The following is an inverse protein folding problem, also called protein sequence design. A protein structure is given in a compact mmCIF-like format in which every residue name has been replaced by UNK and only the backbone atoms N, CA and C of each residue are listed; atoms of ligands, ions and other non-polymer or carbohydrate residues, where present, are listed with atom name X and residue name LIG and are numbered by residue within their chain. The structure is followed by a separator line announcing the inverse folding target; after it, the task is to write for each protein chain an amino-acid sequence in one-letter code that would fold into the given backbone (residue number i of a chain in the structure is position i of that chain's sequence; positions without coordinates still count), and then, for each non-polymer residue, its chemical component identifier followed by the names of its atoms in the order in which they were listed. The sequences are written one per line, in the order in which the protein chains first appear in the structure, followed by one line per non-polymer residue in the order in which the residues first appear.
data_IF_799004161825
#
_entry.id   IF_799004161825
#
_cell.length_a   1.000
_cell.length_b   1.000
_cell.length_c   1.000
_cell.angle_alpha   90.00
_cell.angle_beta   90.00
_cell.angle_gamma   90.00
#
_symmetry.space_group_name_H-M   'P 1'
#
loop_
_entity.id
_entity.type
_entity.pdbx_description
1 polymer ?
#
# COMPACT_ATOMS: atom_id res chain seq x y z
N UNK A 1 19.54 58.94 -23.00
CA UNK A 1 17.87 59.33 -23.19
C UNK A 1 17.35 57.94 -23.49
N UNK A 2 16.59 57.68 -22.51
CA UNK A 2 15.89 56.04 -22.65
C UNK A 2 14.75 56.48 -21.95
N UNK A 3 13.49 56.31 -22.37
CA UNK A 3 12.45 56.24 -21.95
C UNK A 3 11.54 54.92 -21.49
N UNK A 4 11.31 55.28 -20.38
CA UNK A 4 10.78 54.48 -19.33
C UNK A 4 9.09 54.14 -19.16
N UNK A 5 8.93 52.81 -19.99
CA UNK A 5 7.53 52.30 -20.26
C UNK A 5 6.49 52.20 -18.58
N UNK A 6 5.43 52.76 -18.20
CA UNK A 6 5.31 52.27 -17.14
C UNK A 6 3.90 51.72 -17.65
N UNK A 7 4.01 50.27 -16.96
CA UNK A 7 2.96 48.91 -17.23
C UNK A 7 1.55 49.72 -16.16
N UNK A 8 0.40 50.13 -16.81
CA UNK A 8 -0.52 50.68 -15.98
C UNK A 8 -1.64 49.65 -16.11
N UNK A 9 -2.20 49.05 -15.13
CA UNK A 9 -3.45 48.17 -15.05
C UNK A 9 -4.67 48.69 -15.19
N UNK A 10 -5.61 48.10 -15.99
CA UNK A 10 -6.46 48.45 -16.32
C UNK A 10 -7.55 47.89 -14.55
N UNK A 11 -8.79 48.36 -14.97
CA UNK A 11 -9.79 48.38 -13.51
C UNK A 11 -10.82 47.64 -13.54
N UNK A 12 -11.49 47.42 -12.66
CA UNK A 12 -12.63 46.40 -12.21
C UNK A 12 -14.01 46.98 -12.83
N UNK A 13 -14.50 46.57 -13.75
CA UNK A 13 -15.75 47.03 -13.87
C UNK A 13 -17.15 45.88 -13.18
N UNK A 14 -17.96 46.18 -13.15
CA UNK A 14 -19.52 46.07 -12.66
C UNK A 14 -20.00 45.64 -13.51
N UNK A 15 -21.03 44.65 -12.98
CA UNK A 15 -21.40 43.45 -14.15
C UNK A 15 -23.10 44.44 -14.08
N UNK A 16 -23.05 45.28 -15.42
CA UNK A 16 -25.05 45.80 -15.50
C UNK A 16 -25.88 44.61 -15.97
N UNK A 17 -26.97 44.55 -15.35
CA UNK A 17 -28.05 44.09 -16.12
C UNK A 17 -28.09 42.89 -17.33
N UNK A 18 -28.96 41.59 -17.28
CA UNK A 18 -29.48 40.75 -18.26
C UNK A 18 -30.66 41.67 -18.65
N UNK A 19 -30.60 41.95 -20.20
CA UNK A 19 -32.06 41.45 -20.79
C UNK A 19 -32.12 40.72 -21.68
N UNK A 20 -32.97 40.44 -21.81
CA UNK A 20 -33.12 38.71 -22.51
C UNK A 20 -33.47 39.24 -24.18
N UNK A 21 -32.74 38.09 -24.51
CA UNK A 21 -32.16 38.19 -25.97
C UNK A 21 -33.34 37.13 -26.19
N UNK A 22 -33.87 37.50 -28.03
CA UNK A 22 -35.17 36.96 -28.50
C UNK A 22 -34.65 34.96 -28.91
N UNK A 23 -35.71 34.62 -29.19
CA UNK A 23 -35.43 32.79 -29.86
C UNK A 23 -34.89 33.09 -30.96
N UNK A 24 -33.89 32.08 -31.47
CA UNK A 24 -33.82 32.18 -32.99
C UNK A 24 -34.61 31.62 -33.44
N UNK A 25 -34.97 31.82 -35.13
CA UNK A 25 -35.50 31.18 -35.91
C UNK A 25 -34.88 30.00 -36.42
N UNK A 26 -35.42 28.84 -36.93
CA UNK A 26 -34.48 27.48 -36.92
C UNK A 26 -34.65 27.65 -38.56
N UNK A 27 -33.62 27.86 -39.59
CA UNK A 27 -33.41 27.85 -40.85
C UNK A 27 -32.95 26.36 -41.87
N UNK A 28 -34.15 25.68 -42.02
CA UNK A 28 -34.81 24.22 -42.54
C UNK A 28 -33.57 24.64 -44.08
N UNK A 29 -32.39 24.27 -44.04
CA UNK A 29 -31.66 24.12 -45.13
C UNK A 29 -29.97 23.90 -45.21
N UNK A 30 -29.85 22.66 -44.99
CA UNK A 30 -28.72 21.58 -44.78
C UNK A 30 -28.89 20.35 -45.79
N UNK A 31 -28.91 20.23 -46.81
CA UNK A 31 -28.28 18.75 -47.75
C UNK A 31 -27.07 18.82 -47.23
N UNK A 32 -26.57 17.51 -46.70
CA UNK A 32 -25.23 17.41 -46.26
C UNK A 32 -24.93 16.25 -47.75
N UNK A 33 -24.16 16.62 -48.54
CA UNK A 33 -23.63 15.56 -49.57
C UNK A 33 -22.66 15.36 -48.84
N UNK A 34 -22.53 13.67 -48.57
CA UNK A 34 -21.26 13.22 -47.90
C UNK A 34 -20.62 12.38 -49.09
N UNK A 35 -19.42 12.98 -48.90
CA UNK A 35 -18.32 12.34 -49.72
C UNK A 35 -18.35 10.59 -49.79
N UNK A 36 -18.42 9.66 -50.88
CA UNK A 36 -18.00 8.27 -50.47
C UNK A 36 -16.12 8.21 -50.55
N UNK A 37 -16.14 8.05 -49.44
CA UNK A 37 -14.53 7.40 -49.29
C UNK A 37 -14.52 5.36 -49.35
N UNK A 38 -13.92 5.13 -50.42
CA UNK A 38 -13.67 3.78 -50.89
C UNK A 38 -13.04 3.42 -49.63
N UNK A 39 -13.46 2.56 -48.95
CA UNK A 39 -12.29 1.99 -47.77
C UNK A 39 -12.29 0.55 -48.05
N UNK A 40 -10.73 0.52 -49.10
CA UNK A 40 -10.11 -0.48 -49.36
C UNK A 40 -9.59 -1.55 -48.23
N UNK A 41 -10.51 -2.76 -47.55
CA UNK A 41 -10.16 -3.49 -46.79
C UNK A 41 -9.62 -4.67 -46.63
N UNK A 42 -8.07 -4.25 -47.18
CA UNK A 42 -7.42 -5.42 -46.94
C UNK A 42 -6.97 -6.39 -45.85
N UNK A 43 -8.15 -6.96 -46.19
CA UNK A 43 -7.79 -8.13 -44.77
C UNK A 43 -6.19 -9.16 -45.01
N UNK A 44 -5.48 -9.24 -43.90
CA UNK A 44 -4.05 -9.81 -43.69
C UNK A 44 -4.64 -11.49 -43.81
N UNK A 45 -4.20 -11.59 -45.05
CA UNK A 45 -3.97 -13.65 -45.18
C UNK A 45 -2.86 -13.59 -43.95
N UNK A 46 -3.11 -14.19 -42.84
CA UNK A 46 -1.83 -14.64 -41.77
C UNK A 46 -2.27 -16.13 -41.20
N UNK A 47 -2.75 -16.58 -41.62
CA UNK A 47 -2.63 -18.13 -41.31
C UNK A 47 -1.19 -18.58 -40.78
N UNK A 48 -0.88 -18.73 -39.39
CA UNK A 48 0.31 -19.24 -38.71
C UNK A 48 0.09 -20.17 -37.47
N UNK A 49 -0.04 -21.42 -38.17
CA UNK A 49 0.12 -22.62 -36.94
C UNK A 49 0.36 -22.76 -35.70
N UNK A 50 -0.64 -22.64 -35.16
CA UNK A 50 -0.18 -24.27 -34.04
C UNK A 50 0.93 -24.53 -33.52
N UNK A 51 1.88 -23.70 -32.84
CA UNK A 51 3.09 -24.56 -31.99
C UNK A 51 2.70 -25.00 -30.87
N UNK A 52 2.11 -25.82 -30.17
CA UNK A 52 1.74 -26.58 -28.95
C UNK A 52 3.56 -26.97 -28.12
N UNK A 53 3.70 -25.86 -27.50
CA UNK A 53 4.77 -25.93 -26.75
C UNK A 53 4.50 -26.69 -25.57
N UNK A 54 4.97 -28.06 -25.12
CA UNK A 54 4.87 -28.80 -24.05
C UNK A 54 5.48 -28.87 -22.92
N UNK A 55 5.20 -27.69 -21.67
CA UNK A 55 5.70 -28.23 -20.74
C UNK A 55 5.75 -29.60 -20.07
N UNK A 56 6.93 -30.38 -20.93
CA UNK A 56 7.26 -31.26 -19.67
C UNK A 56 7.83 -31.07 -18.94
N UNK A 57 7.50 -31.83 -17.79
CA UNK A 57 7.76 -32.02 -16.20
C UNK A 57 9.75 -31.83 -15.53
N UNK A 58 10.19 -31.28 -15.08
CA UNK A 58 11.23 -32.02 -14.51
C UNK A 58 11.00 -31.74 -12.41
N UNK A 59 10.75 -32.96 -12.13
CA UNK A 59 10.66 -33.34 -10.38
C UNK A 59 12.33 -32.96 -10.03
N UNK A 60 12.66 -31.92 -9.20
CA UNK A 60 13.39 -31.43 -8.48
C UNK A 60 13.64 -32.59 -7.41
N UNK A 61 13.27 -33.73 -7.11
CA UNK A 61 13.54 -34.79 -5.86
C UNK A 61 14.64 -34.31 -5.49
N UNK A 62 15.28 -34.16 -4.51
CA UNK A 62 16.59 -33.42 -3.54
C UNK A 62 16.35 -33.55 -2.07
N UNK A 63 16.03 -34.72 -1.95
CA UNK A 63 16.22 -35.07 -0.50
C UNK A 63 17.30 -35.37 0.58
N UNK A 64 17.06 -35.04 1.82
CA UNK A 64 18.10 -35.68 2.90
C UNK A 64 19.44 -34.74 3.25
N UNK A 65 19.80 -34.04 4.52
CA UNK A 65 19.63 -35.13 5.69
C UNK A 65 19.53 -33.94 6.49
N UNK A 66 19.08 -34.25 7.64
CA UNK A 66 18.97 -33.27 9.33
C UNK A 66 19.81 -33.12 9.87
N UNK A 67 19.65 -32.58 11.58
CA UNK A 67 20.02 -31.31 12.02
C UNK A 67 20.97 -31.51 12.73
N UNK A 68 22.19 -30.70 12.60
CA UNK A 68 23.45 -30.67 13.46
C UNK A 68 23.30 -29.92 14.95
N UNK A 69 23.07 -30.25 16.17
CA UNK A 69 22.98 -29.56 17.23
C UNK A 69 24.44 -29.92 17.93
N UNK A 70 24.98 -28.96 18.22
CA UNK A 70 26.67 -29.09 19.00
C UNK A 70 26.79 -28.23 19.47
N UNK A 71 26.78 -27.46 20.84
CA UNK A 71 27.64 -27.57 21.80
C UNK A 71 29.05 -27.36 21.33
N UNK A 72 29.46 -26.00 22.08
CA UNK A 72 30.86 -25.30 22.55
C UNK A 72 31.21 -24.76 23.71
N UNK A 73 31.54 -25.75 24.73
CA UNK A 73 31.80 -25.02 26.06
C UNK A 73 33.26 -24.59 25.87
N UNK A 74 34.34 -24.05 27.09
CA UNK A 74 35.12 -24.06 27.67
C UNK A 74 36.52 -23.32 26.92
N UNK A 75 37.16 -22.33 27.63
CA UNK A 75 38.55 -22.07 27.66
C UNK A 75 39.04 -21.80 26.47
N UNK A 76 39.48 -20.34 26.71
CA UNK A 76 40.50 -19.83 26.53
C UNK A 76 41.06 -18.75 27.03
N UNK A 77 42.33 -19.56 28.24
CA UNK A 77 42.97 -18.52 29.04
C UNK A 77 44.50 -18.29 27.90
N UNK A 78 44.76 -16.90 28.22
CA UNK A 78 46.63 -16.63 27.83
C UNK A 78 46.45 -15.13 28.23
N UNK A 79 46.93 -15.25 29.19
CA UNK A 79 48.46 -15.46 29.65
C UNK A 79 49.77 -14.49 28.69
N UNK A 80 50.06 -13.88 29.51
CA UNK A 80 51.96 -13.55 28.90
C UNK A 80 51.93 -12.26 28.43
N UNK A 81 52.12 -11.00 28.44
CA UNK A 81 53.44 -10.74 28.53
C UNK A 81 53.46 -9.23 29.49
N UNK A 82 54.30 -9.01 31.12
CA UNK A 82 55.80 -9.52 30.95
C UNK A 82 56.45 -8.00 30.17
N UNK A 83 57.37 -7.47 31.18
CA UNK A 83 58.60 -6.56 31.07
C UNK A 83 57.92 -5.01 31.79
N UNK A 84 58.05 -4.97 32.55
CA UNK A 84 59.18 -4.01 33.21
C UNK A 84 59.26 -3.90 34.80
N UNK A 85 59.82 -4.21 35.80
CA UNK A 85 61.79 -4.50 35.98
C UNK A 85 62.29 -3.12 35.95
N UNK A 86 62.50 -2.42 36.83
CA UNK A 86 63.11 -1.58 37.50
C UNK A 86 63.58 -1.59 39.10
N UNK A 87 63.82 -2.66 39.57
CA UNK A 87 64.71 -2.51 40.23
C UNK A 87 66.06 -1.81 40.49
N UNK A 88 66.49 -1.14 42.08
CA UNK A 88 67.46 -0.59 42.26
C UNK A 88 67.20 0.17 43.52
N UNK A 89 67.26 0.08 44.73
CA UNK A 89 68.57 -0.81 45.73
C UNK A 89 68.19 -1.00 46.95
N UNK A 90 68.50 -2.37 47.23
CA UNK A 90 68.42 -3.01 49.25
C UNK A 90 69.81 -2.61 48.94
N UNK A 91 70.31 -1.49 49.92
CA UNK A 91 71.54 -0.85 50.29
C UNK A 91 71.89 -1.88 51.88
N UNK A 92 72.51 -2.90 51.85
CA UNK A 92 72.87 -3.42 53.03
C UNK A 92 74.19 -2.58 53.75
N UNK A 93 74.61 -2.76 54.89
CA UNK A 93 75.58 -2.72 56.01
C UNK A 93 75.97 -1.18 55.60
N UNK A 94 75.99 -0.05 57.14
CA UNK A 94 77.29 -0.29 57.72
C UNK A 94 76.85 -0.11 59.36
N UNK A 95 77.46 -1.11 59.91
CA UNK A 95 78.01 -0.78 61.24
C UNK A 95 79.25 0.32 61.79
N UNK A 96 78.56 1.45 61.87
CA UNK A 96 79.87 2.04 62.49
C UNK A 96 79.43 2.97 63.87
N UNK A 97 80.06 2.09 64.95
CA UNK A 97 79.72 2.66 66.15
C UNK A 97 80.72 3.65 66.94
N UNK A 98 79.72 4.72 66.51
CA UNK A 98 80.91 6.07 66.92
C UNK A 98 80.31 6.31 68.41
N UNK A 99 81.07 6.12 69.29
CA UNK A 99 81.43 6.28 70.76
C UNK A 99 80.09 8.03 71.32
N UNK A 100 78.85 7.95 71.61
CA UNK A 100 78.49 8.84 71.92
C UNK A 100 79.27 9.98 73.14
N UNK A 101 79.60 10.83 72.97
CA UNK A 101 80.30 11.83 74.54
C UNK A 101 79.55 11.76 75.37
N UNK A 102 80.25 11.43 76.85
CA UNK A 102 78.89 11.88 78.05
C UNK A 102 78.81 12.99 78.05
N UNK A 103 77.56 13.43 78.03
CA UNK A 103 76.80 14.84 78.28
C UNK A 103 77.11 15.05 79.32
N UNK A 104 77.63 16.09 79.98
CA UNK A 104 77.94 17.02 81.03
C UNK A 104 76.24 17.37 81.76
N UNK A 105 76.28 17.23 83.62
CA UNK A 105 74.97 17.58 83.26
C UNK A 105 74.18 18.95 83.33
N UNK A 106 75.13 19.94 82.94
CA UNK A 106 74.50 21.05 82.15
C UNK A 106 73.80 21.05 80.87
N UNK A 107 74.47 20.24 79.74
CA UNK A 107 73.61 20.13 78.18
C UNK A 107 72.40 19.25 78.70
N UNK A 108 72.07 18.77 79.20
CA UNK A 108 70.84 17.50 79.32
C UNK A 108 69.98 18.45 79.69
N UNK A 109 69.85 19.46 80.62
CA UNK A 109 68.99 20.59 80.91
C UNK A 109 68.36 21.28 79.69
N UNK A 110 69.65 21.65 78.57
CA UNK A 110 69.64 22.54 77.44
C UNK A 110 68.57 21.61 76.11
N UNK A 111 68.87 20.74 76.23
CA UNK A 111 67.96 19.70 75.13
C UNK A 111 66.95 19.58 76.21
N UNK A 112 66.59 19.09 76.88
CA UNK A 112 65.34 18.91 77.47
C UNK A 112 64.26 19.86 76.94
N UNK A 113 64.73 21.63 77.30
CA UNK A 113 63.84 22.51 76.97
C UNK A 113 63.66 22.92 75.35
N UNK A 114 64.73 22.01 74.45
CA UNK A 114 64.24 22.34 72.82
C UNK A 114 63.68 20.89 72.71
N UNK A 115 63.76 19.79 73.18
CA UNK A 115 62.80 18.84 73.10
C UNK A 115 61.39 19.16 73.21
N UNK A 116 60.90 20.15 74.67
CA UNK A 116 60.00 20.21 74.88
C UNK A 116 59.33 21.66 73.86
N UNK A 117 60.09 21.99 73.11
CA UNK A 117 59.69 23.16 72.11
C UNK A 117 59.34 22.76 71.01
N UNK A 118 60.17 21.26 70.54
CA UNK A 118 60.17 20.55 69.08
C UNK A 118 59.13 19.86 69.29
N UNK A 119 58.54 19.30 70.64
CA UNK A 119 57.43 18.54 71.07
C UNK A 119 55.77 19.37 71.41
N UNK A 120 56.44 20.42 71.51
CA UNK A 120 55.05 21.82 71.23
C UNK A 120 54.80 21.85 70.10
N UNK A 121 56.07 22.15 68.69
CA UNK A 121 55.53 22.10 67.78
C UNK A 121 54.92 20.82 66.81
N UNK A 122 55.46 19.63 67.48
CA UNK A 122 54.84 18.79 66.98
C UNK A 122 53.34 18.48 66.97
N UNK A 123 53.10 19.19 68.23
CA UNK A 123 51.89 19.02 69.14
C UNK A 123 51.12 19.77 68.26
N UNK A 124 51.28 21.01 67.83
CA UNK A 124 50.81 22.17 67.42
C UNK A 124 50.20 21.82 65.94
N UNK A 125 51.22 21.24 65.13
CA UNK A 125 51.06 20.63 63.86
C UNK A 125 50.00 19.57 63.77
N UNK A 126 50.06 18.71 64.51
CA UNK A 126 49.08 17.74 64.52
C UNK A 126 47.83 18.08 65.22
N UNK A 127 47.88 19.11 65.57
CA UNK A 127 46.26 20.59 66.02
C UNK A 127 45.85 20.52 64.42
N UNK A 128 46.92 21.38 64.34
CA UNK A 128 46.69 22.32 63.20
C UNK A 128 46.13 21.33 61.34
N UNK A 129 46.97 20.10 61.37
CA UNK A 129 46.10 19.41 60.53
C UNK A 129 44.82 18.49 60.75
N UNK A 130 44.73 18.36 61.82
CA UNK A 130 43.60 17.48 62.40
C UNK A 130 42.73 18.77 62.89
N UNK A 131 42.86 19.98 62.70
CA UNK A 131 41.43 20.74 62.11
C UNK A 131 41.06 21.15 60.58
N UNK A 132 42.39 21.39 59.80
CA UNK A 132 42.14 21.18 58.36
C UNK A 132 41.84 19.80 58.34
N UNK A 133 41.36 18.60 58.66
CA UNK A 133 41.30 17.61 58.49
C UNK A 133 39.40 17.72 59.14
N UNK A 134 39.31 18.34 60.18
CA UNK A 134 37.94 18.19 60.73
C UNK A 134 37.09 19.08 59.38
N UNK A 135 38.08 20.83 59.29
CA UNK A 135 37.15 21.68 58.52
C UNK A 135 36.98 20.91 57.32
N UNK A 136 37.60 20.46 56.55
CA UNK A 136 37.69 19.26 55.04
C UNK A 136 36.43 18.73 55.53
N UNK A 137 36.43 18.02 56.64
CA UNK A 137 35.38 16.97 56.67
C UNK A 137 33.87 17.31 56.81
N UNK A 138 33.88 18.45 57.66
CA UNK A 138 32.51 19.49 57.95
C UNK A 138 32.33 20.27 56.69
N UNK A 139 32.89 21.02 56.00
CA UNK A 139 32.42 22.02 55.12
C UNK A 139 32.58 21.07 53.67
N UNK A 140 33.69 20.41 53.33
CA UNK A 140 33.84 19.81 52.50
C UNK A 140 33.23 18.70 51.75
N UNK A 141 32.80 17.85 52.86
CA UNK A 141 32.25 16.56 53.03
C UNK A 141 30.81 17.12 51.41
N UNK A 142 30.23 16.53 50.57
CA UNK A 142 29.77 16.40 50.19
C UNK A 142 28.30 15.49 50.62
N UNK A 143 27.12 15.95 51.39
CA UNK A 143 26.28 15.55 51.91
C UNK A 143 26.11 14.22 51.11
N UNK A 144 25.90 13.69 51.78
CA UNK A 144 25.31 11.71 51.40
C UNK A 144 24.38 11.49 50.42
N UNK A 145 23.46 12.77 50.71
CA UNK A 145 21.92 12.94 49.92
C UNK A 145 22.31 13.48 48.61
N UNK A 146 23.05 14.80 48.96
CA UNK A 146 23.41 15.15 47.22
C UNK A 146 24.02 14.19 46.31
N UNK A 147 25.18 13.10 46.54
CA UNK A 147 25.91 12.81 46.09
C UNK A 147 24.82 11.61 45.84
N UNK A 148 23.32 10.70 46.22
CA UNK A 148 23.03 10.11 46.22
C UNK A 148 21.66 10.58 44.84
N UNK A 149 21.50 12.17 45.17
CA UNK A 149 20.64 12.82 44.23
C UNK A 149 20.74 12.90 42.55
N UNK A 150 22.72 13.63 42.93
CA UNK A 150 23.20 13.69 41.55
C UNK A 150 23.57 12.50 40.56
N UNK A 151 23.54 11.29 41.69
CA UNK A 151 23.84 9.91 40.82
C UNK A 151 22.62 9.09 40.55
N UNK A 152 21.38 9.35 41.07
CA UNK A 152 20.01 9.32 40.52
C UNK A 152 19.34 9.97 39.18
N UNK A 153 20.04 11.38 39.57
CA UNK A 153 19.77 11.98 38.08
C UNK A 153 20.46 11.91 37.24
N UNK A 154 22.00 11.07 37.40
CA UNK A 154 22.94 10.58 36.16
C UNK A 154 22.47 9.22 35.65
N UNK A 155 21.73 8.54 36.77
CA UNK A 155 21.00 7.28 36.28
C UNK A 155 19.86 7.41 35.27
N UNK A 156 18.92 8.27 35.91
CA UNK A 156 17.59 8.72 34.85
C UNK A 156 18.49 9.22 33.47
N UNK A 157 19.43 10.19 33.46
CA UNK A 157 19.81 10.24 32.13
C UNK A 157 20.78 9.64 31.18
N UNK A 158 21.80 8.56 31.69
CA UNK A 158 22.21 7.64 30.99
C UNK A 158 21.40 6.49 30.79
N UNK A 159 20.51 6.08 31.59
CA UNK A 159 19.98 4.49 31.71
C UNK A 159 18.70 4.70 30.60
N UNK A 160 17.90 5.74 31.33
CA UNK A 160 16.29 5.58 31.32
C UNK A 160 16.01 6.39 30.09
N UNK A 161 16.62 7.85 29.87
CA UNK A 161 16.49 8.65 28.35
C UNK A 161 17.26 7.81 27.56
N UNK A 162 17.99 6.93 27.61
CA UNK A 162 19.15 6.62 26.72
C UNK A 162 17.91 5.13 26.15
N UNK A 163 17.62 4.57 26.86
CA UNK A 163 16.21 3.14 26.70
C UNK A 163 15.32 4.33 26.30
N UNK A 164 14.90 5.18 26.25
CA UNK A 164 13.72 5.72 26.06
C UNK A 164 13.79 6.38 24.36
N UNK A 165 15.30 6.70 24.27
CA UNK A 165 15.47 7.03 22.99
C UNK A 165 15.72 5.31 21.72
N UNK A 166 16.32 5.10 22.25
CA UNK A 166 16.12 3.72 21.78
C UNK A 166 15.12 2.90 21.21
N UNK A 167 14.31 2.55 22.21
CA UNK A 167 12.27 2.18 22.21
C UNK A 167 12.08 2.71 20.28
N UNK A 168 12.18 4.65 20.79
CA UNK A 168 11.78 5.56 19.49
C UNK A 168 12.67 5.13 18.56
N UNK A 169 13.64 4.47 18.33
CA UNK A 169 14.36 4.54 17.16
C UNK A 169 13.65 2.94 16.59
N UNK A 170 13.14 1.96 17.24
CA UNK A 170 12.74 0.62 16.79
C UNK A 170 11.27 0.82 16.57
N UNK A 171 10.54 2.31 16.96
CA UNK A 171 9.40 2.39 16.84
C UNK A 171 8.74 1.72 17.73
N UNK A 172 9.16 2.05 19.30
CA UNK A 172 8.14 1.30 20.22
C UNK A 172 7.49 2.45 21.86
N UNK A 173 6.59 3.02 20.87
CA UNK A 173 6.30 4.16 21.61
C UNK A 173 5.76 3.77 23.29
N UNK A 174 4.85 2.69 23.05
CA UNK A 174 4.08 2.13 24.56
C UNK A 174 5.44 2.08 25.15
N UNK A 175 6.54 1.15 25.08
CA UNK A 175 7.70 0.67 25.87
C UNK A 175 8.39 2.21 26.15
N UNK A 176 8.85 3.03 25.19
CA UNK A 176 9.25 4.78 25.72
C UNK A 176 8.07 5.16 26.79
N UNK A 177 6.81 5.04 26.66
CA UNK A 177 6.41 5.97 27.68
C UNK A 177 6.26 5.12 28.88
N UNK A 178 6.33 3.80 29.35
CA UNK A 178 6.19 3.04 30.21
C UNK A 178 7.54 3.43 30.63
N UNK A 179 9.18 3.81 30.12
CA UNK A 179 10.09 3.89 30.64
C UNK A 179 9.84 5.23 31.28
N UNK A 180 9.82 6.07 30.37
CA UNK A 180 9.29 7.32 30.86
C UNK A 180 8.52 7.86 32.08
N UNK A 181 7.24 7.07 32.29
CA UNK A 181 6.87 7.08 33.28
C UNK A 181 7.82 6.61 34.26
N UNK A 182 8.19 5.56 34.75
CA UNK A 182 9.39 5.03 35.62
C UNK A 182 10.53 6.21 35.99
N UNK A 183 10.54 6.37 34.70
CA UNK A 183 12.14 7.88 34.94
C UNK A 183 11.17 8.93 35.73
N UNK A 184 10.41 9.59 35.36
CA UNK A 184 9.30 10.87 36.42
C UNK A 184 8.84 10.08 37.90
N UNK A 185 8.36 8.71 37.41
CA UNK A 185 8.36 8.16 39.53
C UNK A 185 10.09 8.57 39.87
N UNK A 186 10.73 8.12 39.16
CA UNK A 186 12.22 7.94 39.96
C UNK A 186 12.52 9.45 40.17
N UNK A 187 12.13 10.28 39.32
CA UNK A 187 12.59 11.62 39.45
C UNK A 187 11.98 12.21 40.99
N UNK A 188 10.38 12.17 41.21
CA UNK A 188 9.49 12.71 41.89
C UNK A 188 10.11 11.98 43.42
N UNK A 189 10.39 10.57 43.46
CA UNK A 189 10.50 10.18 44.86
C UNK A 189 12.50 10.27 44.71
N UNK A 190 12.78 11.10 44.26
CA UNK A 190 13.98 11.51 44.62
C UNK A 190 14.41 12.53 45.70
N UNK A 191 15.39 12.15 46.72
CA UNK A 191 15.57 12.94 47.95
C UNK A 191 16.02 14.70 47.76
N UNK A 192 15.84 15.50 48.35
CA UNK A 192 16.42 16.69 48.85
C UNK A 192 16.62 17.20 47.24
N UNK A 193 15.86 17.40 46.26
CA UNK A 193 15.90 17.47 44.69
C UNK A 193 15.92 19.61 45.02
N UNK A 194 14.91 19.56 45.96
CA UNK A 194 15.33 21.13 46.21
C UNK A 194 16.41 22.07 46.64
N UNK A 195 17.60 21.53 46.69
CA UNK A 195 18.82 21.95 47.07
C UNK A 195 19.10 23.14 46.16
N UNK A 196 19.90 23.73 46.00
CA UNK A 196 20.28 25.24 45.03
C UNK A 196 20.96 24.34 43.53
N UNK A 197 21.96 23.74 44.07
CA UNK A 197 23.15 23.20 42.83
C UNK A 197 22.07 21.69 42.55
N UNK A 198 21.14 21.03 43.11
CA UNK A 198 20.93 19.99 42.21
C UNK A 198 19.88 20.54 41.35
N UNK A 199 18.72 21.61 42.19
CA UNK A 199 17.79 21.88 40.58
C UNK A 199 18.02 22.30 39.37
N UNK A 200 19.29 22.63 38.93
CA UNK A 200 19.30 23.07 37.79
C UNK A 200 19.41 21.92 37.15
N UNK A 201 20.05 20.48 37.45
CA UNK A 201 20.04 19.31 36.98
C UNK A 201 18.79 18.84 36.98
N UNK A 202 17.87 18.96 37.77
CA UNK A 202 16.38 18.25 37.76
C UNK A 202 15.96 18.81 36.65
N UNK A 203 15.85 20.08 36.98
CA UNK A 203 14.94 21.05 35.67
C UNK A 203 15.07 20.28 34.21
N UNK A 204 17.15 20.14 33.97
CA UNK A 204 17.23 19.58 32.88
C UNK A 204 16.90 17.96 32.53
N UNK A 205 16.71 17.63 33.27
CA UNK A 205 16.47 15.74 33.26
C UNK A 205 14.81 16.33 33.07
N UNK A 206 13.95 16.66 33.60
CA UNK A 206 12.36 17.51 33.66
C UNK A 206 12.08 18.09 31.97
N UNK A 207 12.99 18.77 31.11
CA UNK A 207 12.82 19.60 30.06
C UNK A 207 13.15 18.49 29.58
N UNK A 208 14.33 17.70 29.09
CA UNK A 208 14.59 16.68 28.46
C UNK A 208 13.11 15.56 28.30
N UNK A 209 12.71 14.70 29.55
CA UNK A 209 11.22 14.41 29.52
C UNK A 209 10.75 14.93 29.36
N UNK A 210 10.01 16.09 29.33
CA UNK A 210 9.04 16.35 28.38
C UNK A 210 9.70 17.34 26.78
N UNK A 211 10.47 16.79 26.06
CA UNK A 211 10.99 16.88 24.95
C UNK A 211 10.60 15.66 24.29
N UNK A 212 11.18 14.78 25.10
CA UNK A 212 11.08 13.13 24.56
C UNK A 212 9.51 12.39 24.98
N UNK A 213 8.36 13.29 25.53
CA UNK A 213 7.17 13.35 25.71
C UNK A 213 6.32 13.82 24.28
N UNK A 214 6.84 14.42 23.51
CA UNK A 214 6.57 15.25 22.59
C UNK A 214 6.73 14.25 21.44
N UNK A 215 8.21 13.60 21.03
CA UNK A 215 8.83 12.34 20.22
C UNK A 215 8.26 10.90 20.71
N UNK A 216 7.62 10.97 21.24
CA UNK A 216 7.02 9.45 21.69
C UNK A 216 5.47 9.74 21.41
N UNK A 217 4.59 10.91 21.21
CA UNK A 217 3.39 11.48 20.32
C UNK A 217 3.53 11.42 18.91
N UNK A 218 4.67 12.05 18.88
CA UNK A 218 4.97 11.98 17.42
C UNK A 218 4.84 10.46 16.91
N UNK A 219 5.75 9.44 17.22
CA UNK A 219 6.20 7.77 17.17
C UNK A 219 5.10 7.28 17.09
N UNK A 220 3.97 7.65 18.04
CA UNK A 220 2.89 7.06 18.18
C UNK A 220 2.01 7.36 17.02
N UNK A 221 1.79 8.95 16.49
CA UNK A 221 1.32 8.30 15.47
C UNK A 221 1.57 8.16 13.94
N UNK A 222 2.98 8.34 14.19
CA UNK A 222 4.05 8.10 12.36
C UNK A 222 3.69 6.36 12.80
N UNK A 223 3.61 5.00 13.87
CA UNK A 223 3.25 4.10 14.07
C UNK A 223 1.98 3.65 13.44
N UNK A 224 0.63 4.88 13.99
CA UNK A 224 -0.59 4.13 13.84
C UNK A 224 -0.71 4.60 12.05
N UNK A 225 -0.04 5.34 11.67
CA UNK A 225 -0.27 5.62 10.57
C UNK A 225 0.23 4.60 9.77
N UNK A 226 1.28 3.82 9.59
CA UNK A 226 2.21 3.09 8.96
C UNK A 226 1.24 1.96 9.06
N UNK A 227 0.72 1.29 10.47
CA UNK A 227 -0.23 0.40 10.60
C UNK A 227 -1.79 0.45 9.66
N UNK A 228 -2.06 1.91 9.72
CA UNK A 228 -3.27 1.75 8.71
C UNK A 228 -3.03 1.82 7.21
N UNK A 229 -2.12 2.34 6.60
CA UNK A 229 -1.35 2.19 5.34
C UNK A 229 -1.56 0.76 4.70
N UNK A 230 -0.07 -0.09 5.55
CA UNK A 230 -0.53 -1.58 5.44
C UNK A 230 -1.33 -2.38 5.16
N UNK A 231 -2.18 -2.11 6.69
CA UNK A 231 -3.48 -2.88 6.15
C UNK A 231 -4.47 -2.51 4.90
N UNK A 232 -4.48 -1.01 4.48
CA UNK A 232 -5.07 -0.66 3.35
C UNK A 232 -4.18 -1.19 2.05
N UNK A 233 -2.72 -1.32 1.81
CA UNK A 233 -2.17 -2.18 0.88
C UNK A 233 -2.44 -3.85 1.01
N UNK A 234 -2.70 -4.27 1.85
CA UNK A 234 -3.26 -6.05 1.88
C UNK A 234 -4.54 -6.08 0.93
N UNK A 235 -5.40 -5.09 1.50
CA UNK A 235 -6.71 -5.16 1.27
C UNK A 235 -6.50 -5.10 -0.33
N UNK A 236 -5.75 -3.84 -0.74
CA UNK A 236 -5.51 -3.26 -2.21
C UNK A 236 -5.05 -4.69 -3.52
N UNK A 237 -4.34 -5.08 -2.19
CA UNK A 237 -3.42 -6.89 -2.96
C UNK A 237 -4.51 -7.93 -3.32
N UNK A 238 -5.72 -8.01 -2.34
CA UNK A 238 -6.41 -8.67 -3.18
C UNK A 238 -7.60 -7.87 -4.07
N UNK A 239 -7.76 -7.06 -4.15
CA UNK A 239 -8.69 -6.32 -5.27
C UNK A 239 -9.53 -6.88 -6.03
N UNK A 240 -9.14 -7.85 -6.78
CA UNK A 240 -9.43 -8.80 -7.84
C UNK A 240 -10.41 -10.23 -7.20
N UNK A 241 -10.06 -9.99 -5.51
CA UNK A 241 -11.24 -11.21 -4.97
C UNK A 241 -12.62 -10.70 -4.42
N UNK A 242 -12.30 -9.48 -4.37
CA UNK A 242 -13.51 -8.79 -3.48
C UNK A 242 -14.63 -8.91 -3.86
N UNK A 243 -15.98 -8.41 -3.67
CA UNK A 243 -16.92 -8.63 -4.65
C UNK A 243 -17.14 -7.15 -4.22
N UNK A 244 -18.69 -6.30 -5.02
CA UNK A 244 -18.85 -5.13 -5.66
C UNK A 244 -18.72 -4.50 -3.81
N UNK A 245 -19.65 -4.96 -3.14
CA UNK A 245 -19.89 -4.65 -1.82
C UNK A 245 -18.27 -4.04 -0.63
N UNK A 246 -17.19 -5.16 -0.60
CA UNK A 246 -16.30 -5.12 -0.47
C UNK A 246 -15.12 -3.88 -1.14
N UNK A 247 -15.33 -3.65 -2.66
CA UNK A 247 -14.79 -2.55 -3.74
C UNK A 247 -15.58 -1.38 -2.59
N UNK A 248 -16.44 -1.39 -2.31
CA UNK A 248 -17.55 0.17 -1.83
C UNK A 248 -16.75 0.24 -0.40
N UNK A 249 -16.40 -0.47 0.53
CA UNK A 249 -15.40 -0.56 1.87
C UNK A 249 -14.55 -0.06 1.71
N UNK A 250 -13.88 -0.89 1.24
CA UNK A 250 -12.57 -0.27 0.71
C UNK A 250 -12.30 1.21 0.07
N UNK A 251 -13.03 1.47 -0.94
CA UNK A 251 -13.04 2.85 -1.40
C UNK A 251 -13.03 3.99 -0.22
N UNK A 252 -14.27 3.51 0.90
CA UNK A 252 -14.49 4.23 1.72
C UNK A 252 -13.32 4.35 2.86
N UNK A 253 -12.57 3.29 3.26
CA UNK A 253 -11.33 3.32 3.96
C UNK A 253 -10.43 3.66 3.52
N UNK A 254 -9.98 3.88 2.16
CA UNK A 254 -9.13 4.38 1.84
C UNK A 254 -9.56 5.90 0.84
N UNK A 255 -10.51 6.21 0.89
CA UNK A 255 -11.16 7.93 1.71
C UNK A 255 -10.97 8.30 2.74
N UNK A 256 -11.55 7.54 3.89
CA UNK A 256 -11.15 7.70 5.25
C UNK A 256 -9.38 7.73 5.29
N UNK A 257 -8.88 7.19 5.21
CA UNK A 257 -7.02 7.28 5.47
C UNK A 257 -6.67 8.61 4.51
N UNK A 258 -7.45 9.12 3.11
CA UNK A 258 -6.59 10.50 2.28
C UNK A 258 -7.20 11.53 3.22
N UNK A 259 -8.04 11.62 3.57
CA UNK A 259 -8.95 12.81 4.84
C UNK A 259 -8.33 12.85 5.89
N UNK A 260 -7.90 11.95 6.44
CA UNK A 260 -7.22 11.63 7.78
C UNK A 260 -6.63 10.41 7.93
N UNK A 261 -5.40 10.63 7.64
CA UNK A 261 -4.45 8.97 7.86
C UNK A 261 -3.56 8.13 9.45
N UNK A 262 -3.99 9.28 10.17
CA UNK A 262 -3.96 8.70 11.67
C UNK A 262 -5.25 8.22 11.98
N UNK A 263 -6.15 8.65 11.65
CA UNK A 263 -7.79 8.79 12.27
C UNK A 263 -8.59 8.30 11.00
N UNK A 264 -9.07 7.23 9.75
CA UNK A 264 -9.64 7.39 8.58
C UNK A 264 -11.16 7.93 9.40
N UNK A 265 -11.27 7.46 10.27
CA UNK A 265 -12.76 7.74 10.94
C UNK A 265 -13.62 8.79 11.16
N UNK A 266 -11.96 9.72 12.05
CA UNK A 266 -12.27 10.57 12.87
C UNK A 266 -12.72 11.75 11.93
N UNK A 267 -12.84 11.90 10.88
CA UNK A 267 -13.05 13.39 9.44
C UNK A 267 -11.42 13.88 9.16
N UNK A 268 -11.79 15.05 8.42
CA UNK A 268 -11.07 15.30 7.44
C UNK A 268 -9.71 15.88 8.91
N UNK A 269 -8.18 16.02 8.36
CA UNK A 269 -7.20 16.85 8.93
C UNK A 269 -6.65 17.06 8.45
N UNK A 270 -6.57 18.61 7.74
CA UNK A 270 -5.28 19.50 7.04
C UNK A 270 -3.95 19.00 7.72
N UNK A 271 -3.64 19.10 9.03
CA UNK A 271 -2.76 18.89 9.54
C UNK A 271 -1.96 17.49 9.21
N UNK A 272 -2.74 16.50 9.26
CA UNK A 272 -1.96 15.03 8.66
C UNK A 272 -2.02 14.25 7.88
N UNK A 273 -2.75 14.85 6.67
CA UNK A 273 -2.63 14.91 5.32
C UNK A 273 -1.44 15.80 4.71
N UNK A 274 -0.89 17.07 5.06
CA UNK A 274 0.25 17.12 5.21
C UNK A 274 1.15 17.18 5.84
N UNK A 275 1.39 16.66 6.89
CA UNK A 275 2.44 15.95 7.25
C UNK A 275 2.53 14.41 6.81
N UNK A 276 2.02 13.64 6.17
CA UNK A 276 1.85 12.33 5.60
C UNK A 276 1.68 12.14 4.09
N UNK A 277 1.85 13.49 3.40
CA UNK A 277 1.27 13.72 2.03
C UNK A 277 1.91 12.55 1.01
N UNK A 278 3.05 11.85 1.20
CA UNK A 278 3.61 10.86 0.52
C UNK A 278 2.98 9.14 0.66
N UNK A 279 2.13 9.23 1.85
CA UNK A 279 1.36 8.50 1.84
C UNK A 279 -0.22 8.11 1.53
N UNK A 280 -0.67 9.67 1.90
CA UNK A 280 -1.82 9.94 1.00
C UNK A 280 -1.58 10.10 -0.34
N UNK A 281 -0.60 10.35 -1.27
CA UNK A 281 -0.55 10.23 -2.85
C UNK A 281 -0.59 8.95 -3.27
N UNK A 282 0.04 7.90 -2.22
CA UNK A 282 0.06 6.43 -2.61
C UNK A 282 -0.85 5.92 -2.29
N UNK A 283 -2.24 6.45 -1.69
CA UNK A 283 -3.10 5.66 -1.50
C UNK A 283 -4.58 6.16 -2.73
N UNK A 284 -3.83 7.40 -3.19
CA UNK A 284 -4.93 8.35 -4.04
C UNK A 284 -4.27 7.98 -5.10
N UNK A 285 -3.61 6.95 -5.89
CA UNK A 285 -2.87 6.74 -7.22
C UNK A 285 -3.86 5.76 -7.05
N UNK A 286 -4.01 5.02 -6.15
CA UNK A 286 -4.87 3.06 -5.84
C UNK A 286 -6.17 3.27 -5.76
N UNK A 287 -6.37 4.43 -5.28
CA UNK A 287 -7.89 4.47 -5.72
C UNK A 287 -8.59 4.49 -7.21
N UNK A 288 -7.90 4.84 -8.36
CA UNK A 288 -7.99 4.37 -9.26
C UNK A 288 -8.20 3.11 -9.69
N UNK A 289 -7.38 1.96 -9.22
CA UNK A 289 -7.30 0.71 -9.13
C UNK A 289 -9.06 0.21 -9.42
N UNK A 290 -9.22 0.89 -7.67
CA UNK A 290 -10.78 0.57 -7.79
C UNK A 290 -11.80 0.71 -8.79
N UNK A 291 -11.69 1.79 -9.45
CA UNK A 291 -12.74 2.03 -10.76
C UNK A 291 -12.38 1.15 -11.63
N UNK A 292 -10.99 0.71 -12.19
CA UNK A 292 -10.27 -0.39 -13.34
C UNK A 292 -11.00 -1.38 -12.95
N UNK A 293 -10.95 -2.02 -11.65
CA UNK A 293 -11.85 -3.43 -11.44
C UNK A 293 -13.16 -3.06 -11.66
N UNK A 294 -13.56 -2.17 -11.15
CA UNK A 294 -15.45 -2.05 -11.40
C UNK A 294 -15.82 -2.02 -12.54
N UNK A 295 -14.76 -0.86 -13.58
CA UNK A 295 -14.90 -1.08 -14.90
C UNK A 295 -14.79 -3.27 -15.69
N UNK A 296 -13.65 -3.09 -15.01
CA UNK A 296 -13.11 -5.02 -15.36
C UNK A 296 -14.07 -5.79 -15.28
N UNK A 297 -15.23 -6.15 -13.80
CA UNK A 297 -15.91 -6.73 -13.96
C UNK A 297 -17.41 -6.18 -15.06
N UNK A 298 -17.85 -4.51 -14.99
CA UNK A 298 -18.83 -4.39 -15.75
C UNK A 298 -18.66 -4.89 -17.65
N UNK A 299 -17.65 -4.83 -17.93
CA UNK A 299 -17.16 -5.27 -18.93
C UNK A 299 -17.34 -7.25 -18.72
N UNK A 300 -16.35 -7.48 -18.44
CA UNK A 300 -16.66 -9.05 -18.40
C UNK A 300 -17.98 -9.72 -18.18
N UNK A 301 -18.94 -8.63 -17.24
CA UNK A 301 -20.71 -9.11 -17.20
C UNK A 301 -21.44 -9.17 -17.95
N UNK A 302 -20.82 -8.14 -19.02
CA UNK A 302 -21.45 -7.99 -20.56
C UNK A 302 -20.41 -8.66 -21.83
N UNK A 303 -19.15 -8.14 -21.71
CA UNK A 303 -18.57 -9.30 -22.82
C UNK A 303 -18.78 -10.38 -22.78
N UNK A 304 -19.06 -11.31 -22.05
CA UNK A 304 -19.03 -12.60 -21.84
C UNK A 304 -19.78 -13.34 -22.14
N UNK A 305 -20.99 -13.04 -21.97
CA UNK A 305 -22.20 -13.56 -21.94
C UNK A 305 -22.88 -13.13 -23.56
N UNK A 306 -22.10 -12.01 -24.04
CA UNK A 306 -22.56 -11.51 -25.61
C UNK A 306 -21.47 -12.10 -26.51
N UNK A 307 -20.27 -12.71 -26.32
CA UNK A 307 -19.67 -13.56 -26.97
C UNK A 307 -20.07 -14.87 -27.68
N UNK A 308 -20.59 -15.59 -26.26
CA UNK A 308 -21.37 -16.95 -25.90
C UNK A 308 -22.79 -17.08 -26.65
N UNK A 309 -23.51 -15.53 -26.36
CA UNK A 309 -25.03 -15.62 -27.34
C UNK A 309 -24.49 -15.62 -28.78
N UNK A 310 -23.31 -15.20 -29.62
CA UNK A 310 -23.20 -14.63 -30.45
C UNK A 310 -22.67 -15.72 -31.48
N UNK A 311 -21.65 -16.80 -30.81
CA UNK A 311 -21.09 -18.15 -30.65
C UNK A 311 -22.76 -18.83 -30.97
N UNK A 312 -23.50 -18.60 -30.04
CA UNK A 312 -24.91 -19.70 -30.41
C UNK A 312 -25.97 -19.27 -31.49
N UNK A 313 -25.68 -18.01 -31.31
CA UNK A 313 -26.85 -17.38 -32.31
C UNK A 313 -26.41 -17.46 -34.09
N UNK A 314 -24.76 -17.57 -34.31
CA UNK A 314 -24.07 -17.82 -35.16
C UNK A 314 -24.67 -19.56 -35.91
N UNK A 315 -24.27 -20.47 -34.92
CA UNK A 315 -24.46 -21.90 -35.12
C UNK A 315 -26.08 -22.26 -35.06
N UNK A 316 -27.15 -21.80 -34.61
CA UNK A 316 -28.35 -21.81 -34.97
C UNK A 316 -28.80 -20.94 -36.42
N UNK A 317 -28.59 -19.94 -37.17
CA UNK A 317 -28.55 -19.32 -37.81
C UNK A 317 -27.98 -20.32 -39.06
N UNK A 318 -26.99 -20.79 -38.92
CA UNK A 318 -25.96 -22.15 -40.36
C UNK A 318 -26.87 -23.95 -39.96
N UNK A 319 -27.65 -23.55 -38.87
CA UNK A 319 -28.79 -24.72 -39.03
C UNK A 319 -30.21 -24.27 -39.34
N UNK A 320 -30.30 -23.04 -39.89
CA UNK A 320 -31.54 -22.42 -40.08
C UNK A 320 -32.83 -22.55 -38.83
N UNK A 321 -31.84 -22.70 -37.86
CA UNK A 321 -32.91 -22.57 -36.87
C UNK A 321 -33.22 -21.42 -35.84
N UNK A 322 -33.80 -20.61 -36.62
CA UNK A 322 -34.22 -18.95 -36.10
C UNK A 322 -34.97 -18.61 -35.07
N UNK A 323 -36.13 -19.34 -34.97
CA UNK A 323 -36.89 -19.65 -33.75
C UNK A 323 -36.68 -20.04 -32.50
N UNK A 324 -35.75 -20.78 -32.50
CA UNK A 324 -34.84 -21.59 -31.68
C UNK A 324 -33.63 -20.46 -30.79
N UNK A 325 -33.08 -19.84 -32.23
CA UNK A 325 -32.17 -18.81 -31.99
C UNK A 325 -33.04 -17.19 -30.68
N UNK A 326 -34.05 -17.20 -31.77
CA UNK A 326 -34.69 -16.03 -31.18
C UNK A 326 -34.91 -16.56 -29.30
N UNK A 327 -35.60 -17.38 -29.45
CA UNK A 327 -35.77 -18.20 -27.76
C UNK A 327 -34.54 -17.92 -26.99
N UNK A 328 -33.64 -18.34 -27.45
CA UNK A 328 -32.55 -18.28 -26.62
C UNK A 328 -31.56 -16.90 -26.20
N UNK A 329 -31.81 -16.45 -27.30
CA UNK A 329 -32.01 -14.70 -27.38
C UNK A 329 -32.53 -13.84 -26.05
N UNK A 330 -33.57 -13.94 -26.07
CA UNK A 330 -34.26 -13.38 -25.45
C UNK A 330 -34.49 -13.81 -23.44
N UNK A 331 -33.75 -15.38 -23.87
CA UNK A 331 -33.47 -15.85 -22.39
C UNK A 331 -32.69 -15.42 -22.00
N UNK A 332 -31.27 -15.26 -22.66
CA UNK A 332 -30.45 -14.82 -22.26
C UNK A 332 -30.58 -12.87 -22.24
N UNK A 333 -31.24 -12.35 -22.52
CA UNK A 333 -31.62 -10.76 -22.58
C UNK A 333 -32.26 -10.45 -21.33
N UNK A 334 -33.22 -11.56 -20.48
CA UNK A 334 -33.22 -11.96 -19.22
C UNK A 334 -32.50 -12.25 -17.84
N UNK A 335 -31.74 -13.05 -18.33
CA UNK A 335 -30.67 -13.55 -17.32
C UNK A 335 -29.56 -12.31 -17.10
N UNK A 336 -28.95 -11.08 -18.57
CA UNK A 336 -28.38 -10.50 -18.53
C UNK A 336 -29.04 -9.29 -18.92
N UNK A 337 -29.45 -8.84 -18.03
CA UNK A 337 -29.83 -7.02 -18.47
C UNK A 337 -29.30 -6.03 -18.42
N UNK A 338 -28.35 -5.97 -17.97
CA UNK A 338 -26.78 -5.07 -18.32
C UNK A 338 -26.29 -5.23 -19.30
N UNK A 339 -26.33 -6.59 -20.59
CA UNK A 339 -26.22 -6.74 -21.87
C UNK A 339 -27.09 -6.80 -22.93
N UNK A 340 -28.62 -6.60 -22.44
CA UNK A 340 -29.56 -6.61 -23.22
C UNK A 340 -29.89 -5.77 -24.41
N UNK A 341 -29.07 -4.70 -24.45
CA UNK A 341 -29.39 -3.84 -25.39
C UNK A 341 -28.14 -4.50 -26.61
N UNK A 342 -27.02 -4.83 -26.21
CA UNK A 342 -26.33 -5.50 -27.46
C UNK A 342 -26.80 -6.96 -27.97
N UNK A 343 -27.66 -7.54 -26.89
CA UNK A 343 -28.83 -8.69 -27.53
C UNK A 343 -29.71 -8.56 -28.25
N UNK A 344 -30.38 -7.58 -28.08
CA UNK A 344 -31.44 -6.87 -28.80
C UNK A 344 -30.81 -6.99 -30.70
N UNK A 345 -29.34 -6.29 -30.35
CA UNK A 345 -28.63 -6.04 -31.82
C UNK A 345 -28.59 -7.37 -32.02
N UNK A 346 -27.96 -8.22 -31.44
CA UNK A 346 -27.90 -9.76 -32.50
C UNK A 346 -29.58 -10.36 -32.67
N UNK A 347 -30.67 -10.15 -31.78
CA UNK A 347 -31.61 -10.63 -32.53
C UNK A 347 -32.14 -10.19 -33.36
N UNK A 348 -31.77 -8.89 -33.62
CA UNK A 348 -32.08 -8.23 -34.98
C UNK A 348 -31.53 -8.86 -36.26
N UNK A 349 -30.17 -8.82 -35.94
CA UNK A 349 -29.64 -9.78 -37.06
C UNK A 349 -30.45 -11.09 -37.13
N UNK A 350 -30.48 -11.69 -36.28
CA UNK A 350 -30.97 -13.38 -36.68
C UNK A 350 -32.54 -13.16 -36.97
N UNK A 351 -33.32 -11.84 -36.66
CA UNK A 351 -34.37 -11.79 -37.59
C UNK A 351 -34.19 -11.59 -39.47
N UNK A 352 -33.18 -10.64 -39.64
CA UNK A 352 -32.96 -10.23 -40.91
C UNK A 352 -32.07 -11.32 -41.53
N UNK A 353 -31.46 -12.34 -40.83
CA UNK A 353 -30.88 -12.89 -41.65
C UNK A 353 -32.06 -14.83 -42.08
N UNK A 354 -33.20 -14.40 -41.08
CA UNK A 354 -34.25 -15.41 -41.47
C UNK A 354 -35.24 -14.47 -42.76
N UNK A 355 -35.27 -13.67 -42.83
CA UNK A 355 -36.25 -12.65 -43.46
C UNK A 355 -35.19 -12.94 -45.20
N UNK A 356 -34.23 -12.17 -45.60
CA UNK A 356 -33.24 -12.88 -46.06
C UNK A 356 -32.60 -14.37 -46.68
N UNK A 357 -33.07 -15.31 -46.16
CA UNK A 357 -32.62 -16.56 -46.15
C UNK A 357 -34.42 -17.02 -46.77
N UNK A 358 -35.31 -16.55 -46.31
CA UNK A 358 -36.41 -16.75 -46.65
C UNK A 358 -37.01 -16.33 -48.16
N UNK A 359 -36.76 -15.43 -48.51
CA UNK A 359 -37.16 -14.17 -49.55
C UNK A 359 -35.87 -15.17 -50.55
N UNK A 360 -34.35 -15.72 -50.60
CA UNK A 360 -34.13 -16.66 -51.29
C UNK A 360 -34.71 -17.63 -51.20
N UNK A 361 -35.40 -18.55 -50.34
CA UNK A 361 -35.86 -19.65 -50.44
C UNK A 361 -36.92 -19.79 -51.50
N UNK A 362 -38.03 -18.72 -51.31
CA UNK A 362 -39.42 -18.02 -52.06
C UNK A 362 -38.82 -17.82 -53.30
N UNK A 363 -37.80 -16.87 -53.77
CA UNK A 363 -37.46 -17.18 -55.01
C UNK A 363 -36.90 -18.37 -56.01
N UNK A 364 -36.07 -19.15 -54.66
CA UNK A 364 -35.89 -20.30 -55.74
C UNK A 364 -37.28 -21.51 -55.72
N UNK A 365 -38.27 -21.59 -55.04
CA UNK A 365 -39.17 -22.36 -55.02
C UNK A 365 -40.17 -21.78 -56.51
N UNK A 366 -40.12 -20.03 -56.64
CA UNK A 366 -41.03 -19.68 -57.43
C UNK A 366 -40.36 -19.96 -58.86
N UNK A 367 -39.32 -19.68 -59.24
CA UNK A 367 -38.40 -20.45 -60.60
C UNK A 367 -38.38 -21.94 -60.51
N UNK A 368 -38.33 -22.88 -59.61
CA UNK A 368 -39.01 -24.28 -59.47
C UNK A 368 -40.24 -24.23 -60.39
N UNK A 369 -41.04 -23.39 -59.81
CA UNK A 369 -42.61 -23.36 -60.19
C UNK A 369 -42.59 -22.92 -62.08
N UNK A 370 -42.20 -22.05 -61.91
CA UNK A 370 -41.70 -21.69 -63.60
C UNK A 370 -41.55 -22.64 -64.46
N UNK A 371 -40.49 -23.83 -63.75
CA UNK A 371 -40.08 -24.71 -64.85
C UNK A 371 -40.62 -26.10 -64.61
N UNK A 372 -41.45 -26.25 -63.65
CA UNK A 372 -42.70 -27.75 -63.16
C UNK A 372 -43.69 -27.23 -64.53
N UNK A 373 -44.05 -25.41 -64.75
CA UNK A 373 -45.52 -25.04 -65.61
C UNK A 373 -44.67 -24.45 -66.95
N UNK A 374 -43.13 -25.09 -67.45
CA UNK A 374 -43.15 -24.74 -68.53
C UNK A 374 -43.39 -25.71 -69.91
N UNK A 375 -44.21 -25.15 -70.44
CA UNK A 375 -44.93 -25.64 -71.88
C UNK A 375 -43.85 -26.59 -72.51
N UNK A 376 -43.39 -27.30 -73.03
CA UNK A 376 -42.40 -27.98 -73.40
C UNK A 376 -41.06 -28.77 -73.02
N UNK A 377 -41.19 -28.92 -71.43
CA UNK A 377 -40.25 -29.20 -70.71
C UNK A 377 -40.26 -30.44 -70.69
N UNK A 378 -38.90 -31.29 -70.43
CA UNK A 378 -39.31 -32.57 -70.47
C UNK A 378 -39.80 -33.24 -68.88
N UNK A 379 -40.17 -34.54 -68.87
CA UNK A 379 -41.38 -34.40 -68.03
C UNK A 379 -39.82 -35.03 -66.30
N UNK A 380 -39.29 -35.53 -66.93
CA UNK A 380 -38.16 -35.44 -65.73
C UNK A 380 -37.57 -34.19 -65.48
N UNK A 381 -36.90 -32.84 -66.44
CA UNK A 381 -36.69 -31.74 -66.09
C UNK A 381 -37.83 -31.05 -64.64
N UNK A 382 -39.08 -31.36 -65.12
CA UNK A 382 -40.50 -30.82 -64.42
C UNK A 382 -40.46 -31.50 -62.73
N UNK A 383 -40.20 -32.90 -62.54
CA UNK A 383 -40.55 -34.00 -61.83
C UNK A 383 -39.33 -33.26 -60.87
N UNK A 384 -37.80 -32.92 -61.68
CA UNK A 384 -36.87 -32.97 -60.26
C UNK A 384 -36.75 -31.28 -60.18
N UNK A 385 -37.80 -30.24 -60.72
CA UNK A 385 -37.93 -28.62 -60.32
C UNK A 385 -38.37 -28.77 -59.06
N UNK A 386 -39.98 -29.53 -59.24
CA UNK A 386 -40.85 -29.98 -57.85
C UNK A 386 -40.36 -30.79 -56.65
N UNK A 387 -39.67 -31.59 -57.36
CA UNK A 387 -38.99 -32.67 -55.95
C UNK A 387 -37.78 -31.47 -54.85
N UNK A 388 -36.69 -30.10 -56.20
CA UNK A 388 -36.32 -29.87 -55.33
C UNK A 388 -36.60 -28.40 -54.65
N UNK A 389 -37.99 -27.88 -55.20
CA UNK A 389 -39.08 -27.00 -55.00
C UNK A 389 -39.43 -27.54 -52.90
N UNK A 390 -40.04 -28.64 -53.39
CA UNK A 390 -40.46 -29.46 -51.94
C UNK A 390 -39.16 -29.95 -50.67
N UNK A 391 -38.40 -29.80 -51.37
CA UNK A 391 -37.33 -30.07 -50.43
C UNK A 391 -37.09 -28.86 -49.52
N UNK A 392 -36.99 -28.02 -50.49
CA UNK A 392 -36.31 -26.79 -49.59
C UNK A 392 -37.66 -25.95 -48.77
N UNK A 393 -39.08 -26.32 -49.38
CA UNK A 393 -40.12 -25.77 -48.47
C UNK A 393 -40.39 -26.82 -46.80
N UNK A 394 -39.75 -27.75 -47.62
CA UNK A 394 -39.56 -28.85 -46.45
C UNK A 394 -38.64 -28.31 -45.10
N UNK A 395 -37.64 -27.94 -45.59
CA UNK A 395 -36.44 -27.61 -45.03
C UNK A 395 -36.69 -26.30 -44.18
N UNK A 396 -37.72 -25.19 -44.82
CA UNK A 396 -38.43 -24.20 -43.72
C UNK A 396 -39.00 -24.35 -42.95
N UNK A 397 -39.75 -25.51 -43.42
CA UNK A 397 -41.10 -25.79 -42.32
C UNK A 397 -40.82 -26.74 -41.14
N UNK A 398 -39.91 -27.58 -41.33
CA UNK A 398 -38.87 -28.49 -40.07
C UNK A 398 -37.98 -27.53 -39.44
N UNK A 399 -37.02 -26.49 -40.07
CA UNK A 399 -36.44 -26.09 -39.50
C UNK A 399 -36.23 -24.62 -39.03
N UNK A 400 -37.03 -23.58 -39.68
CA UNK A 400 -37.28 -22.05 -39.29
C UNK A 400 -38.12 -22.01 -38.23
N UNK A 401 -38.99 -22.66 -37.62
CA UNK A 401 -39.94 -22.21 -36.56
C UNK A 401 -40.47 -21.22 -36.57
N UNK A 402 -40.26 -20.18 -37.40
CA UNK A 402 -41.15 -18.72 -37.76
C UNK A 402 -42.47 -19.27 -38.12
N UNK A 403 -43.55 -18.82 -37.24
CA UNK A 403 -44.69 -19.23 -38.03
C UNK A 403 -45.25 -18.35 -39.35
N UNK A 404 -44.57 -17.13 -39.27
CA UNK A 404 -45.01 -16.84 -40.94
C UNK A 404 -44.72 -17.46 -41.69
N UNK A 405 -43.43 -17.52 -41.76
CA UNK A 405 -42.43 -18.15 -43.09
C UNK A 405 -43.33 -19.79 -43.35
N UNK A 406 -43.37 -20.79 -42.37
CA UNK A 406 -43.55 -21.96 -41.92
C UNK A 406 -44.66 -21.98 -42.82
N UNK A 407 -46.16 -20.90 -42.41
CA UNK A 407 -47.63 -21.15 -42.83
C UNK A 407 -47.08 -20.75 -44.53
N UNK A 408 -46.77 -19.35 -45.18
CA UNK A 408 -46.50 -19.19 -46.14
C UNK A 408 -45.40 -20.50 -47.33
N UNK A 409 -44.48 -21.43 -46.41
CA UNK A 409 -44.40 -22.49 -47.42
C UNK A 409 -44.92 -23.44 -47.05
N UNK A 410 -46.15 -23.64 -46.26
CA UNK A 410 -47.03 -24.72 -46.74
C UNK A 410 -48.01 -24.65 -47.35
N UNK A 411 -48.31 -23.48 -48.03
CA UNK A 411 -49.04 -22.82 -48.56
C UNK A 411 -48.73 -22.87 -49.76
N UNK A 412 -47.06 -22.63 -50.25
CA UNK A 412 -46.58 -22.84 -51.41
C UNK A 412 -46.11 -23.92 -52.16
N UNK A 413 -45.75 -25.31 -51.00
CA UNK A 413 -46.04 -26.82 -51.42
C UNK A 413 -46.96 -26.99 -51.60
N UNK A 414 -48.38 -26.76 -51.44
CA UNK A 414 -49.77 -27.34 -52.04
C UNK A 414 -49.88 -27.23 -54.08
N UNK A 415 -48.34 -26.19 -54.15
CA UNK A 415 -48.86 -25.85 -55.84
C UNK A 415 -48.09 -26.94 -56.66
N UNK A 416 -47.38 -27.77 -55.49
CA UNK A 416 -46.18 -29.03 -56.20
C UNK A 416 -46.88 -30.83 -55.61
N UNK A 417 -48.12 -31.02 -56.67
CA UNK A 417 -48.90 -32.21 -56.28
C UNK A 417 -48.18 -33.27 -56.30
N UNK A 418 -48.17 -34.38 -54.71
CA UNK A 418 -47.31 -35.21 -54.76
C UNK A 418 -46.62 -36.34 -56.33
#
# INVERSE_FOLDING_TARGET
MGSSSRIRRPGAQKPAGRKAAPEPEVDDSIESELPGEDIDVSLPEGGATFAEEAYEATPQDGSDEAPVSSKSSRRGSSSRTSRSSRREDAKKSDKKSVRRPKYTPEEQAARRRGLLSAMKLALGLVLLVGVAFAAYWFLLRDDEKMLRAKALLADIEHQDIQSIKNDLKVQQPESAKKTMEAARKKLSDAPDLGRPDIIPLAEEVKTKLADLEQDIERVKRDVRVQTNLRDLHLRFKVIGEMDNSGLDGLEALAKGFVDNPYDPNGGHSEQYTKTYRNEVNDIQTKLAAIETERNRRKTSATTIPIQEVREIAKNLIEQEKYQDAIAKLDDYGRKYPAAKADIDGIMAYVKDSADKNWQAAKSMVQNAHADYMAIGSPATQRREAAERARARLRGVIDNYGIETYVSEAKELLKKFPE
#
